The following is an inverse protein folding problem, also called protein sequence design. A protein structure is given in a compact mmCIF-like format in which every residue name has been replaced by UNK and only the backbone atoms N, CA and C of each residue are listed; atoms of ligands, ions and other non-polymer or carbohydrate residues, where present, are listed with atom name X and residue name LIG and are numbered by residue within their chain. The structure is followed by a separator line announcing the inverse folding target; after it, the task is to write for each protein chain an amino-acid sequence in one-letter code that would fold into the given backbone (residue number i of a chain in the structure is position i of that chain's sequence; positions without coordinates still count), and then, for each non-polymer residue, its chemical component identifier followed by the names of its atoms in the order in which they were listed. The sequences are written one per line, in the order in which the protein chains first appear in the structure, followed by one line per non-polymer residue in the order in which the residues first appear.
data_IF_546744609155
#
_entry.id   IF_546744609155
#
_cell.length_a   1.000
_cell.length_b   1.000
_cell.length_c   1.000
_cell.angle_alpha   90.00
_cell.angle_beta   90.00
_cell.angle_gamma   90.00
#
_symmetry.space_group_name_H-M   'P 1'
#
loop_
_entity.id
_entity.type
_entity.pdbx_description
1 polymer ?
#
# COMPACT_ATOMS: atom_id res chain seq x y z
N UNK A 1 -1.67 27.74 -20.66
CA UNK A 1 -2.84 28.75 -19.89
C UNK A 1 -3.16 27.74 -18.66
N UNK A 2 -2.96 26.28 -19.07
CA UNK A 2 -3.40 25.17 -17.42
C UNK A 2 -2.52 25.57 -16.74
N UNK A 3 -1.23 25.46 -16.83
CA UNK A 3 -0.23 26.07 -15.60
C UNK A 3 -0.26 27.14 -14.82
N UNK A 4 -0.32 27.94 -15.99
CA UNK A 4 -0.55 29.14 -15.25
C UNK A 4 -1.82 29.62 -14.57
N UNK A 5 -2.52 28.85 -14.50
CA UNK A 5 -4.02 28.73 -13.66
C UNK A 5 -3.87 28.13 -12.31
N UNK A 6 -3.23 27.04 -12.84
CA UNK A 6 -2.93 26.07 -11.36
C UNK A 6 -2.05 26.81 -10.67
N UNK A 7 -1.03 27.42 -10.94
CA UNK A 7 0.09 28.63 -10.65
C UNK A 7 -0.14 29.68 -9.58
N UNK A 8 -1.53 30.03 -10.12
CA UNK A 8 -1.92 31.30 -9.65
C UNK A 8 -2.95 31.10 -8.32
N UNK A 9 -3.73 29.93 -8.66
CA UNK A 9 -4.27 28.83 -7.53
C UNK A 9 -3.26 28.43 -6.11
N UNK A 10 -2.33 27.94 -6.59
CA UNK A 10 -1.19 27.66 -5.28
C UNK A 10 -0.62 28.99 -4.53
N UNK A 11 -0.79 30.04 -5.22
CA UNK A 11 -0.62 31.18 -4.83
C UNK A 11 -1.47 32.23 -4.23
N UNK A 12 -3.11 31.56 -4.47
CA UNK A 12 -3.59 32.47 -3.83
C UNK A 12 -4.43 33.61 -5.14
N UNK A 13 -3.39 34.00 -6.20
CA UNK A 13 -3.39 35.05 -7.06
C UNK A 13 -4.84 34.97 -7.89
N UNK A 14 -5.49 35.57 -8.19
CA UNK A 14 -7.03 35.90 -8.56
C UNK A 14 -6.37 35.49 -10.15
N UNK A 15 -7.66 34.27 -10.68
CA UNK A 15 -7.02 34.24 -12.23
C UNK A 15 -7.90 35.20 -13.11
N UNK A 16 -7.28 36.21 -14.39
CA UNK A 16 -8.43 37.09 -14.88
C UNK A 16 -9.21 36.41 -15.76
N UNK A 17 -10.24 36.61 -16.01
CA UNK A 17 -11.09 36.17 -17.17
C UNK A 17 -11.04 36.15 -18.41
N UNK A 18 -9.65 37.07 -19.09
CA UNK A 18 -9.03 37.35 -19.86
C UNK A 18 -8.21 35.62 -20.44
N UNK A 19 -7.72 35.36 -19.28
CA UNK A 19 -6.74 34.13 -19.46
C UNK A 19 -7.02 33.09 -20.33
N UNK A 20 -8.66 32.88 -20.77
CA UNK A 20 -9.13 31.97 -21.62
C UNK A 20 -9.14 32.37 -22.91
N UNK A 21 -8.39 33.69 -23.02
CA UNK A 21 -9.18 34.40 -24.56
C UNK A 21 -7.41 33.84 -25.15
N UNK A 22 -7.01 33.39 -26.51
CA UNK A 22 -6.14 32.43 -26.72
C UNK A 22 -4.95 33.97 -27.07
N UNK A 23 -5.72 35.19 -27.85
CA UNK A 23 -4.72 36.64 -28.48
C UNK A 23 -4.21 37.37 -27.00
N UNK A 24 -4.82 37.50 -25.98
CA UNK A 24 -4.70 38.22 -25.27
C UNK A 24 -3.53 37.43 -24.30
N UNK A 25 -3.76 36.11 -24.54
CA UNK A 25 -2.36 34.78 -23.22
C UNK A 25 -1.08 35.04 -24.80
N UNK A 26 -1.74 35.39 -25.84
CA UNK A 26 -0.29 35.14 -27.03
C UNK A 26 0.48 35.96 -26.90
N UNK A 27 -0.56 37.44 -26.83
CA UNK A 27 0.32 39.05 -26.19
C UNK A 27 1.30 38.87 -24.87
N UNK A 28 0.78 38.37 -24.35
CA UNK A 28 1.08 38.15 -22.54
C UNK A 28 2.49 36.81 -23.26
N UNK A 29 2.54 36.25 -23.54
CA UNK A 29 3.83 35.21 -23.91
C UNK A 29 4.75 36.01 -24.77
N UNK A 30 4.17 36.84 -25.60
CA UNK A 30 5.27 37.22 -26.76
C UNK A 30 6.27 38.59 -26.06
N UNK A 31 5.56 38.72 -25.01
CA UNK A 31 6.24 39.60 -24.06
C UNK A 31 7.74 39.07 -22.98
N UNK A 32 7.57 37.86 -22.68
CA UNK A 32 8.25 37.11 -21.91
C UNK A 32 9.84 36.65 -23.04
N UNK A 33 11.11 37.28 -22.32
CA UNK A 33 12.40 36.95 -22.96
C UNK A 33 12.65 35.53 -22.67
N UNK A 34 12.87 35.19 -23.15
CA UNK A 34 13.17 33.36 -23.45
C UNK A 34 14.93 33.18 -23.67
N UNK A 35 15.41 32.68 -22.26
CA UNK A 35 17.45 32.97 -22.50
C UNK A 35 17.74 31.59 -23.28
N UNK A 36 18.45 32.14 -23.99
CA UNK A 36 18.97 31.28 -24.74
C UNK A 36 19.43 29.69 -24.18
N UNK A 37 19.29 28.49 -24.70
CA UNK A 37 19.59 27.39 -23.96
C UNK A 37 21.29 27.08 -23.77
N UNK A 38 21.67 26.90 -22.78
CA UNK A 38 23.03 26.40 -23.09
C UNK A 38 23.30 25.08 -22.30
N UNK A 39 24.34 24.37 -22.84
CA UNK A 39 24.39 22.82 -22.36
C UNK A 39 25.70 22.92 -21.31
N UNK A 40 24.83 22.69 -20.56
CA UNK A 40 26.02 22.04 -18.91
C UNK A 40 26.76 21.14 -19.67
N UNK A 41 28.28 21.27 -19.21
CA UNK A 41 28.87 20.15 -19.05
C UNK A 41 29.26 19.09 -17.61
N UNK A 42 29.45 18.23 -18.34
CA UNK A 42 29.07 17.31 -16.64
C UNK A 42 27.83 16.49 -16.47
N UNK A 43 26.79 17.03 -17.40
CA UNK A 43 25.41 16.68 -16.82
C UNK A 43 25.01 14.77 -16.84
N UNK A 44 25.12 14.26 -16.21
CA UNK A 44 25.23 12.63 -15.78
C UNK A 44 23.93 12.55 -16.57
N UNK A 45 23.53 11.34 -17.50
CA UNK A 45 22.31 11.29 -18.02
C UNK A 45 22.30 9.69 -17.99
N UNK A 46 21.55 9.15 -16.70
CA UNK A 46 21.48 7.62 -16.70
C UNK A 46 20.58 7.05 -18.02
N UNK A 47 21.31 6.03 -18.00
CA UNK A 47 20.80 5.61 -19.22
C UNK A 47 20.04 4.00 -19.02
N UNK A 48 20.84 3.12 -18.31
CA UNK A 48 20.23 1.97 -17.60
C UNK A 48 19.40 1.90 -16.22
N UNK A 49 18.58 1.50 -17.10
CA UNK A 49 17.18 0.86 -15.88
C UNK A 49 17.13 0.29 -14.48
N UNK A 50 18.53 -0.61 -14.76
CA UNK A 50 19.10 -1.17 -13.80
C UNK A 50 20.33 -0.32 -12.30
N UNK A 51 20.83 0.70 -12.88
CA UNK A 51 21.60 1.81 -12.40
C UNK A 51 21.00 1.87 -10.83
N UNK A 52 21.35 1.12 -9.70
CA UNK A 52 21.20 2.33 -8.74
C UNK A 52 21.99 3.03 -8.37
N UNK A 53 23.11 3.49 -8.98
CA UNK A 53 23.98 4.69 -8.40
C UNK A 53 23.21 5.95 -8.32
N UNK A 54 22.88 6.31 -7.00
CA UNK A 54 22.68 7.39 -6.79
C UNK A 54 24.11 8.23 -6.76
N UNK A 55 24.06 9.08 -7.69
CA UNK A 55 25.78 9.91 -7.12
C UNK A 55 25.99 9.80 -5.81
N UNK A 56 26.94 9.59 -5.46
CA UNK A 56 27.66 9.50 -3.61
C UNK A 56 27.67 10.84 -3.60
N UNK A 57 27.03 11.44 -2.53
CA UNK A 57 27.08 12.70 -2.60
C UNK A 57 28.85 13.57 -2.17
N UNK A 58 29.04 14.36 -3.32
CA UNK A 58 30.18 14.78 -3.41
C UNK A 58 30.12 15.73 -2.48
N UNK A 59 31.38 16.13 -1.91
CA UNK A 59 31.79 17.84 -1.22
C UNK A 59 31.02 19.04 -1.57
N UNK A 60 30.78 18.57 -2.89
CA UNK A 60 30.08 20.17 -3.39
C UNK A 60 29.03 20.10 -3.50
N UNK A 61 28.12 19.01 -3.25
CA UNK A 61 26.57 19.24 -2.78
C UNK A 61 26.57 19.59 -1.49
N UNK A 62 27.50 19.20 -0.77
CA UNK A 62 26.74 19.63 0.72
C UNK A 62 27.07 21.34 0.65
N UNK A 63 28.03 22.09 0.18
CA UNK A 63 28.54 22.85 0.18
C UNK A 63 27.05 23.77 -0.74
N UNK A 64 27.05 23.16 -2.00
CA UNK A 64 25.64 23.63 -2.58
C UNK A 64 24.33 23.83 -1.55
N UNK A 65 24.19 22.49 -0.87
CA UNK A 65 23.09 22.58 0.45
C UNK A 65 22.73 23.60 1.36
N UNK A 66 24.19 23.57 1.66
CA UNK A 66 24.16 25.11 2.50
C UNK A 66 23.93 26.28 2.19
N UNK A 67 24.22 26.53 1.14
CA UNK A 67 23.97 27.88 0.06
C UNK A 67 22.28 28.20 0.10
N UNK A 68 22.04 27.35 -0.29
CA UNK A 68 20.80 26.91 -0.52
C UNK A 68 19.85 27.27 0.74
N UNK A 69 20.43 26.62 1.98
CA UNK A 69 19.85 26.61 3.45
C UNK A 69 19.69 28.18 3.35
N UNK A 70 20.76 28.54 3.53
CA UNK A 70 21.21 30.27 3.53
C UNK A 70 20.18 30.92 2.89
N UNK A 71 20.10 30.77 1.59
CA UNK A 71 19.01 31.69 1.01
C UNK A 71 17.47 31.25 0.97
N UNK A 72 17.36 29.99 1.51
CA UNK A 72 15.70 29.54 1.60
C UNK A 72 15.57 30.60 3.20
N UNK A 73 16.26 30.50 4.32
CA UNK A 73 16.31 31.19 5.41
C UNK A 73 16.06 32.31 5.03
N UNK A 74 16.88 33.63 4.22
CA UNK A 74 16.75 34.80 3.93
C UNK A 74 15.26 35.33 3.50
N UNK A 75 14.95 34.08 2.31
CA UNK A 75 14.01 34.73 1.53
C UNK A 75 12.46 34.20 2.95
N UNK A 76 12.36 33.35 4.15
CA UNK A 76 11.64 33.18 4.73
C UNK A 76 11.40 34.41 5.53
N UNK A 77 12.62 34.99 5.83
CA UNK A 77 12.62 36.27 6.58
C UNK A 77 11.47 37.29 6.00
N UNK A 78 11.51 37.31 4.48
CA UNK A 78 10.94 38.42 3.62
C UNK A 78 9.43 38.28 2.98
N UNK A 79 8.73 36.58 3.45
CA UNK A 79 7.92 36.47 3.58
C UNK A 79 6.39 37.06 4.26
N UNK A 80 4.92 37.22 4.28
CA UNK A 80 4.39 37.50 5.09
C UNK A 80 4.40 36.49 6.09
N UNK A 81 4.05 36.64 7.43
CA UNK A 81 4.24 35.58 8.81
C UNK A 81 3.02 34.73 8.53
N UNK A 82 1.65 34.60 7.77
CA UNK A 82 0.92 33.87 7.19
C UNK A 82 0.72 34.02 6.11
N UNK A 83 1.79 33.48 4.94
CA UNK A 83 1.82 33.21 3.50
C UNK A 83 1.75 31.65 3.57
N UNK A 84 0.39 31.02 3.02
CA UNK A 84 0.85 29.73 2.90
C UNK A 84 0.42 29.60 1.40
N UNK A 85 0.77 28.56 1.05
CA UNK A 85 0.41 27.96 -0.73
C UNK A 85 -0.41 27.26 -0.05
N UNK A 86 -1.00 27.39 -1.44
CA UNK A 86 -2.18 26.20 -1.70
C UNK A 86 -2.24 24.77 -2.71
N UNK A 87 -1.83 23.89 -1.92
CA UNK A 87 -1.60 22.88 -2.39
C UNK A 87 -2.49 22.19 -3.26
N UNK A 88 -2.61 22.13 -4.85
CA UNK A 88 -3.49 21.54 -5.98
C UNK A 88 -4.10 19.83 -5.31
N UNK A 89 -5.09 20.13 -4.76
CA UNK A 89 -5.72 18.56 -4.66
C UNK A 89 -6.26 17.94 -5.79
N UNK A 90 -5.27 17.34 -6.33
CA UNK A 90 -6.05 16.12 -7.76
C UNK A 90 -7.02 15.91 -7.61
N UNK A 91 -8.07 16.25 -8.71
CA UNK A 91 -9.18 15.67 -9.42
C UNK A 91 -9.46 15.53 -10.59
N UNK A 92 -9.74 14.75 -11.16
CA UNK A 92 -9.90 14.08 -12.42
C UNK A 92 -11.37 14.10 -13.18
N UNK A 93 -12.31 14.13 -11.92
CA UNK A 93 -13.41 13.97 -12.94
C UNK A 93 -14.18 15.05 -12.68
N UNK A 94 -13.69 16.31 -12.53
CA UNK A 94 -13.88 18.06 -12.65
C UNK A 94 -12.96 18.39 -13.78
N UNK A 95 -13.95 18.47 -14.87
CA UNK A 95 -13.43 19.34 -16.41
C UNK A 95 -12.96 20.73 -16.39
N UNK A 96 -13.51 21.47 -15.17
CA UNK A 96 -13.01 23.03 -15.19
C UNK A 96 -12.19 23.15 -13.89
N UNK A 97 -11.47 22.40 -13.36
CA UNK A 97 -10.27 22.91 -12.69
C UNK A 97 -8.94 22.76 -13.52
N UNK A 98 -8.82 22.50 -15.05
CA UNK A 98 -7.61 22.23 -15.37
C UNK A 98 -6.81 21.25 -15.19
N UNK A 99 -6.83 20.27 -14.24
CA UNK A 99 -5.63 18.80 -13.97
C UNK A 99 -5.29 18.38 -15.16
N UNK A 100 -6.39 17.84 -15.87
CA UNK A 100 -6.42 17.11 -16.65
C UNK A 100 -5.87 17.85 -18.28
N UNK A 101 -5.85 19.19 -18.31
CA UNK A 101 -6.03 19.94 -19.43
C UNK A 101 -3.82 20.33 -19.46
N UNK A 102 -4.02 20.21 -17.94
CA UNK A 102 -2.62 20.38 -17.62
C UNK A 102 -1.44 19.18 -18.08
N UNK A 103 -2.23 18.18 -17.35
CA UNK A 103 -1.57 16.79 -18.08
C UNK A 103 -1.36 16.46 -19.37
N UNK A 104 -2.67 16.45 -19.76
CA UNK A 104 -2.57 15.77 -21.19
C UNK A 104 -1.57 17.01 -22.42
N UNK A 105 -2.06 18.18 -22.03
CA UNK A 105 -0.76 19.38 -22.63
C UNK A 105 0.49 18.56 -22.60
N UNK A 106 0.94 18.26 -21.50
CA UNK A 106 2.51 18.48 -21.17
C UNK A 106 2.74 16.69 -21.74
N UNK A 107 1.46 15.73 -21.80
CA UNK A 107 1.60 14.73 -22.19
C UNK A 107 2.29 14.65 -23.16
N UNK A 108 1.64 15.01 -24.34
CA UNK A 108 1.72 15.63 -26.02
C UNK A 108 2.90 16.38 -25.68
N UNK A 109 3.01 17.21 -25.31
CA UNK A 109 4.38 17.88 -25.71
C UNK A 109 5.46 17.30 -25.46
N UNK A 110 5.69 16.43 -24.94
CA UNK A 110 6.39 15.64 -24.63
C UNK A 110 6.28 14.56 -25.65
N UNK A 111 5.34 14.05 -25.63
CA UNK A 111 5.09 12.99 -26.78
C UNK A 111 5.98 13.78 -28.53
N UNK A 112 5.90 14.68 -28.54
CA UNK A 112 6.18 15.52 -29.91
C UNK A 112 7.66 15.41 -29.62
N UNK A 113 8.29 15.64 -28.90
CA UNK A 113 9.51 15.44 -28.69
C UNK A 113 10.47 14.33 -29.11
N UNK A 114 9.76 13.35 -28.90
CA UNK A 114 10.19 11.91 -29.39
C UNK A 114 9.41 10.74 -30.13
N UNK A 115 8.47 11.67 -30.84
CA UNK A 115 8.00 11.34 -31.79
C UNK A 115 6.50 10.26 -31.80
N UNK A 116 6.17 10.37 -30.13
CA UNK A 116 5.59 9.31 -30.12
C UNK A 116 3.87 9.75 -30.47
N UNK A 117 2.89 9.07 -30.85
CA UNK A 117 1.39 9.69 -30.89
C UNK A 117 0.89 10.65 -29.82
N UNK A 118 0.30 11.22 -29.86
CA UNK A 118 -0.81 12.25 -28.95
C UNK A 118 -1.78 11.41 -28.28
N UNK A 119 -1.98 11.52 -27.40
CA UNK A 119 -3.33 11.07 -27.38
C UNK A 119 -4.78 12.10 -26.79
N UNK A 120 -5.67 11.99 -26.79
CA UNK A 120 -7.02 13.09 -26.65
C UNK A 120 -6.65 12.70 -24.77
N UNK A 121 -7.47 13.99 -24.27
CA UNK A 121 -7.96 14.16 -23.07
C UNK A 121 -8.63 13.27 -22.53
N UNK A 122 -9.08 12.01 -22.88
CA UNK A 122 -9.93 11.25 -22.06
C UNK A 122 -9.60 10.15 -21.89
N UNK A 123 -8.67 9.96 -23.13
CA UNK A 123 -7.41 8.59 -22.89
C UNK A 123 -6.30 9.06 -21.83
N UNK A 124 -6.06 10.33 -22.03
CA UNK A 124 -5.03 10.95 -20.89
C UNK A 124 -5.86 10.69 -19.48
N UNK A 125 -7.42 10.85 -19.37
CA UNK A 125 -7.59 10.73 -17.86
C UNK A 125 -7.88 9.48 -17.71
N UNK A 126 -7.97 8.75 -18.37
CA UNK A 126 -7.83 7.07 -18.03
C UNK A 126 -7.09 6.92 -17.90
N UNK A 127 -5.66 7.01 -18.27
CA UNK A 127 -4.07 6.79 -17.74
C UNK A 127 -3.72 7.49 -16.46
N UNK A 128 -3.90 8.50 -16.63
CA UNK A 128 -3.34 9.22 -15.42
C UNK A 128 -4.21 9.06 -14.47
N UNK A 129 -5.60 9.08 -14.44
CA UNK A 129 -6.48 8.75 -13.13
C UNK A 129 -6.56 7.66 -13.13
N UNK A 130 -5.98 6.72 -13.18
CA UNK A 130 -6.30 4.84 -13.30
C UNK A 130 -7.46 4.14 -13.22
N UNK A 131 -7.95 5.18 -14.02
CA UNK A 131 -9.60 4.39 -14.05
C UNK A 131 -10.42 3.06 -14.64
N UNK A 132 -10.76 2.23 -13.51
CA UNK A 132 -10.88 1.15 -13.92
C UNK A 132 -12.45 0.85 -14.84
N UNK A 133 -12.24 0.73 -15.97
CA UNK A 133 -13.83 0.41 -16.46
C UNK A 133 -14.51 -0.45 -15.81
N UNK A 134 -15.67 0.03 -15.96
CA UNK A 134 -16.89 -0.28 -15.27
C UNK A 134 -18.56 -0.02 -15.96
N UNK A 135 -19.31 -1.41 -16.02
CA UNK A 135 -20.31 -1.16 -16.70
C UNK A 135 -21.32 -1.68 -16.08
N UNK A 136 -22.58 -1.47 -15.76
CA UNK A 136 -23.74 -1.95 -14.88
C UNK A 136 -23.73 -3.61 -15.32
N UNK A 137 -23.62 -3.96 -16.64
CA UNK A 137 -24.08 -5.34 -17.11
C UNK A 137 -23.21 -6.12 -16.73
N UNK A 138 -21.60 -6.17 -16.70
CA UNK A 138 -20.93 -6.84 -15.64
C UNK A 138 -21.15 -6.59 -14.28
N UNK A 139 -21.37 -6.06 -13.48
CA UNK A 139 -21.37 -5.94 -12.18
C UNK A 139 -22.89 -6.51 -11.26
N UNK A 140 -24.06 -5.98 -12.78
CA UNK A 140 -25.36 -7.09 -12.41
C UNK A 140 -25.08 -8.68 -12.42
N UNK A 141 -24.26 -9.08 -13.35
CA UNK A 141 -24.21 -10.84 -13.87
C UNK A 141 -23.50 -10.63 -12.64
N UNK A 142 -22.12 -10.36 -12.14
CA UNK A 142 -21.05 -10.81 -10.91
C UNK A 142 -22.22 -11.01 -9.98
N UNK A 143 -23.17 -9.79 -9.12
CA UNK A 143 -23.68 -9.56 -8.18
C UNK A 143 -24.81 -10.94 -8.24
N UNK A 144 -25.40 -11.30 -9.03
CA UNK A 144 -26.33 -12.51 -9.29
C UNK A 144 -25.71 -13.65 -9.09
N UNK A 145 -24.25 -13.96 -9.50
CA UNK A 145 -23.73 -14.95 -9.58
C UNK A 145 -23.24 -15.08 -8.33
N UNK A 146 -23.12 -13.98 -7.19
CA UNK A 146 -22.90 -14.35 -5.81
C UNK A 146 -24.32 -14.37 -5.32
N UNK A 147 -25.43 -13.85 -5.45
CA UNK A 147 -26.43 -14.13 -4.50
C UNK A 147 -26.71 -15.73 -5.03
N UNK A 148 -26.46 -16.64 -6.13
CA UNK A 148 -26.60 -17.44 -6.46
C UNK A 148 -26.03 -18.96 -5.82
N UNK A 149 -24.48 -18.40 -5.39
CA UNK A 149 -23.86 -18.77 -4.28
C UNK A 149 -24.11 -18.74 -2.75
N UNK A 150 -24.84 -17.58 -2.34
CA UNK A 150 -25.43 -17.04 -1.35
C UNK A 150 -26.69 -17.91 -0.72
N UNK A 151 -27.32 -17.98 -1.36
CA UNK A 151 -28.02 -19.81 -1.50
C UNK A 151 -27.82 -20.92 -0.78
N UNK A 152 -26.69 -21.56 -1.22
CA UNK A 152 -25.80 -22.73 -0.28
C UNK A 152 -25.19 -22.21 0.59
N UNK A 153 -24.80 -21.55 0.96
CA UNK A 153 -23.88 -20.76 2.05
C UNK A 153 -25.07 -20.99 3.62
N UNK A 154 -25.83 -19.91 3.31
CA UNK A 154 -27.27 -19.83 3.99
C UNK A 154 -27.48 -21.28 4.43
N UNK A 155 -27.97 -21.99 3.24
CA UNK A 155 -28.55 -23.53 4.26
C UNK A 155 -27.53 -24.76 4.56
N UNK A 156 -26.20 -24.32 4.65
CA UNK A 156 -24.96 -24.60 5.02
C UNK A 156 -25.22 -26.66 4.75
N UNK A 157 -25.72 -26.96 4.18
CA UNK A 157 -25.37 -28.40 4.01
C UNK A 157 -24.91 -28.74 2.87
N UNK A 158 -24.58 -27.92 1.77
CA UNK A 158 -23.48 -28.11 0.63
C UNK A 158 -22.12 -28.69 0.83
N UNK A 159 -21.85 -29.37 -0.06
CA UNK A 159 -20.41 -29.48 0.09
C UNK A 159 -19.24 -28.86 -0.87
N UNK A 160 -18.14 -28.98 -0.92
CA UNK A 160 -17.55 -28.16 -1.70
C UNK A 160 -17.55 -28.23 -3.30
N UNK A 161 -17.75 -29.45 -3.61
CA UNK A 161 -18.27 -29.67 -5.18
C UNK A 161 -19.50 -29.24 -5.47
N UNK A 162 -20.46 -28.58 -4.74
CA UNK A 162 -21.38 -27.72 -5.04
C UNK A 162 -21.12 -26.17 -5.35
N UNK A 163 -19.95 -25.28 -4.81
CA UNK A 163 -19.67 -24.12 -4.60
C UNK A 163 -18.91 -24.05 -6.51
N UNK A 164 -19.00 -23.10 -6.45
CA UNK A 164 -18.92 -22.70 -8.17
C UNK A 164 -17.82 -21.00 -8.27
N UNK A 165 -16.54 -21.18 -8.19
CA UNK A 165 -15.91 -20.07 -8.78
C UNK A 165 -16.39 -19.45 -10.34
N UNK A 166 -16.89 -18.49 -10.38
CA UNK A 166 -17.42 -18.30 -12.11
C UNK A 166 -16.39 -17.16 -12.21
N UNK A 167 -15.84 -17.57 -13.52
CA UNK A 167 -15.23 -16.51 -14.62
C UNK A 167 -15.99 -15.99 -15.53
N UNK A 168 -15.87 -15.03 -16.01
CA UNK A 168 -17.11 -14.31 -16.86
C UNK A 168 -15.87 -13.16 -17.80
N UNK A 169 -16.56 -13.20 -19.33
CA UNK A 169 -15.87 -11.96 -19.81
C UNK A 169 -17.04 -12.03 -21.19
N UNK A 170 -17.97 -11.09 -21.17
CA UNK A 170 -19.21 -10.81 -21.22
C UNK A 170 -18.85 -10.18 -22.92
N UNK A 171 -17.38 -9.53 -23.07
CA UNK A 171 -17.12 -9.68 -24.41
C UNK A 171 -17.23 -10.65 -25.40
N UNK A 172 -16.73 -11.75 -24.97
CA UNK A 172 -16.06 -13.46 -25.92
C UNK A 172 -17.48 -13.86 -25.35
N UNK A 173 -18.59 -13.39 -25.13
CA UNK A 173 -19.41 -14.45 -24.14
C UNK A 173 -19.16 -15.49 -22.91
N UNK A 174 -18.09 -15.33 -22.27
CA UNK A 174 -17.59 -16.67 -22.38
C UNK A 174 -17.59 -16.37 -20.99
N UNK A 175 -18.14 -17.90 -19.96
CA UNK A 175 -18.28 -18.44 -18.72
C UNK A 175 -17.66 -19.43 -18.13
N UNK A 176 -16.80 -19.63 -17.42
CA UNK A 176 -16.02 -20.38 -17.04
C UNK A 176 -16.36 -20.88 -15.40
N UNK A 177 -16.72 -21.85 -15.08
CA UNK A 177 -16.94 -22.67 -13.43
C UNK A 177 -15.95 -23.03 -13.36
N UNK A 178 -15.64 -23.27 -12.26
CA UNK A 178 -14.58 -24.23 -11.38
C UNK A 178 -14.74 -24.13 -10.25
N UNK A 179 -14.87 -24.97 -9.71
CA UNK A 179 -14.45 -26.03 -8.41
C UNK A 179 -13.55 -25.17 -7.37
N UNK A 180 -14.07 -24.55 -6.16
CA UNK A 180 -13.01 -23.64 -5.12
C UNK A 180 -11.81 -24.92 -4.63
N UNK A 181 -10.77 -24.23 -4.65
CA UNK A 181 -9.59 -25.15 -4.09
C UNK A 181 -10.31 -25.90 -2.53
N UNK A 182 -9.75 -27.26 -2.41
CA UNK A 182 -9.76 -27.23 -0.83
C UNK A 182 -8.63 -26.66 -0.34
N UNK A 183 -9.17 -26.66 1.40
CA UNK A 183 -7.99 -25.87 1.90
C UNK A 183 -6.72 -27.30 2.19
N UNK A 184 -5.62 -26.50 2.07
CA UNK A 184 -4.17 -27.69 2.32
C UNK A 184 -4.68 -28.25 3.91
N UNK A 185 -4.47 -29.33 3.96
CA UNK A 185 -4.42 -30.02 5.52
C UNK A 185 -3.10 -30.35 5.60
N UNK A 186 -2.84 -29.85 6.57
CA UNK A 186 -1.54 -29.98 7.26
C UNK A 186 -1.29 -31.12 8.56
N UNK A 187 -0.90 -32.48 8.42
CA UNK A 187 -0.89 -33.29 9.70
C UNK A 187 0.33 -33.64 10.36
N UNK A 188 -0.11 -33.64 11.61
CA UNK A 188 1.05 -33.94 12.56
C UNK A 188 0.90 -34.66 13.25
N UNK A 189 1.26 -36.20 13.74
CA UNK A 189 0.81 -36.91 14.74
C UNK A 189 -0.48 -37.22 14.22
N UNK A 190 -0.85 -37.81 15.41
CA UNK A 190 -2.58 -37.80 15.36
C UNK A 190 -3.88 -36.44 15.55
N UNK A 191 -3.55 -35.26 14.64
CA UNK A 191 -3.67 -33.68 14.66
C UNK A 191 -3.54 -33.26 13.04
N UNK A 192 -4.45 -32.63 12.55
CA UNK A 192 -4.74 -32.20 11.55
C UNK A 192 -5.25 -31.14 11.13
N UNK A 193 -4.83 -30.05 10.53
CA UNK A 193 -5.61 -28.71 10.45
C UNK A 193 -5.32 -28.03 9.12
N UNK A 194 -6.24 -26.83 9.25
CA UNK A 194 -6.18 -26.15 8.01
C UNK A 194 -5.82 -24.26 8.25
N UNK A 195 -5.69 -23.80 6.86
CA UNK A 195 -5.47 -22.31 7.25
C UNK A 195 -6.56 -21.28 8.31
N UNK A 196 -7.57 -22.30 8.29
CA UNK A 196 -9.07 -21.92 8.84
C UNK A 196 -8.78 -22.19 10.77
N UNK A 197 -8.09 -22.88 11.26
CA UNK A 197 -7.99 -23.38 11.97
C UNK A 197 -7.20 -22.59 13.33
N UNK A 198 -7.93 -22.43 14.38
CA UNK A 198 -7.47 -21.50 15.52
C UNK A 198 -7.12 -21.70 16.86
N UNK A 199 -5.97 -21.90 16.82
CA UNK A 199 -5.94 -22.28 18.42
C UNK A 199 -6.17 -21.22 19.51
N UNK A 200 -7.29 -21.55 20.60
CA UNK A 200 -7.57 -20.51 21.17
C UNK A 200 -7.09 -20.86 22.92
N UNK A 201 -6.21 -20.30 23.34
CA UNK A 201 -5.65 -21.10 24.83
C UNK A 201 -6.36 -19.79 25.97
N UNK A 202 -6.99 -20.35 26.86
CA UNK A 202 -8.08 -19.56 27.65
C UNK A 202 -6.59 -19.31 29.13
N UNK A 203 -7.46 -18.21 29.54
CA UNK A 203 -6.14 -18.10 30.77
C UNK A 203 -5.07 -17.17 30.99
N UNK A 204 -4.47 -16.88 29.83
CA UNK A 204 -3.33 -16.24 29.70
C UNK A 204 -1.98 -16.83 29.98
N UNK A 205 -1.90 -17.50 29.75
CA UNK A 205 -0.61 -18.61 30.11
C UNK A 205 1.12 -18.26 30.47
N UNK A 206 1.86 -18.60 31.29
CA UNK A 206 2.59 -18.32 31.24
C UNK A 206 3.91 -18.31 29.55
N UNK A 207 4.64 -18.11 29.70
CA UNK A 207 5.55 -18.54 28.09
C UNK A 207 5.84 -20.16 28.19
N UNK A 208 6.02 -20.42 29.65
CA UNK A 208 6.25 -21.73 29.42
C UNK A 208 5.09 -22.73 29.31
N UNK A 209 4.15 -22.13 30.07
CA UNK A 209 3.25 -22.98 30.05
C UNK A 209 2.47 -23.11 28.45
N UNK A 210 2.87 -22.23 27.53
CA UNK A 210 2.25 -22.29 26.23
C UNK A 210 3.37 -23.43 25.54
N UNK A 211 5.01 -22.79 25.79
CA UNK A 211 5.78 -23.88 25.26
C UNK A 211 5.56 -25.56 25.47
N UNK A 212 5.40 -25.79 26.95
CA UNK A 212 4.92 -27.06 27.72
C UNK A 212 3.69 -27.69 26.38
N UNK A 213 2.24 -26.64 26.19
CA UNK A 213 1.83 -26.88 25.89
C UNK A 213 1.65 -27.71 24.14
N UNK A 214 2.73 -26.56 23.68
CA UNK A 214 3.10 -27.15 22.21
C UNK A 214 3.66 -28.27 22.05
N UNK A 215 4.80 -28.85 23.07
CA UNK A 215 5.77 -30.05 23.25
C UNK A 215 5.05 -31.04 23.56
N UNK A 216 3.98 -31.10 24.44
CA UNK A 216 3.08 -31.84 24.20
C UNK A 216 2.17 -32.55 23.46
N UNK A 217 2.00 -31.54 22.28
CA UNK A 217 1.65 -32.39 21.01
C UNK A 217 2.65 -32.53 19.83
N UNK A 218 3.87 -32.71 20.28
CA UNK A 218 5.09 -32.85 19.39
C UNK A 218 5.68 -31.71 18.41
N UNK A 219 5.15 -30.40 19.02
CA UNK A 219 5.49 -29.31 18.73
C UNK A 219 6.82 -28.50 19.33
N UNK A 220 7.82 -28.64 18.92
CA UNK A 220 8.84 -27.82 19.81
C UNK A 220 8.96 -26.23 18.91
N UNK A 221 8.16 -25.25 19.32
CA UNK A 221 8.19 -24.06 19.50
C UNK A 221 9.84 -23.19 19.51
N UNK A 222 10.80 -22.28 18.55
CA UNK A 222 12.00 -21.90 18.38
C UNK A 222 11.46 -20.25 18.33
N UNK A 223 9.98 -20.12 17.99
CA UNK A 223 10.14 -18.64 17.79
C UNK A 223 8.83 -18.33 18.11
N UNK A 224 8.39 -17.58 19.41
CA UNK A 224 7.14 -16.59 19.42
C UNK A 224 6.84 -15.64 18.97
N UNK A 225 5.92 -14.56 18.22
CA UNK A 225 6.01 -13.49 18.21
C UNK A 225 4.74 -12.46 18.17
N UNK A 226 4.52 -11.37 18.56
CA UNK A 226 3.25 -11.06 18.19
C UNK A 226 3.43 -9.70 17.76
N UNK A 227 3.19 -9.47 16.32
CA UNK A 227 2.83 -8.74 15.37
C UNK A 227 4.66 -8.80 15.12
N UNK A 228 5.39 -7.53 15.10
CA UNK A 228 6.88 -7.11 15.03
C UNK A 228 7.86 -7.85 16.19
N UNK A 229 6.92 -8.26 16.79
CA UNK A 229 7.67 -7.92 18.64
C UNK A 229 7.96 -9.72 18.65
N UNK A 230 9.16 -9.55 18.88
CA UNK A 230 9.59 -11.20 19.14
C UNK A 230 10.03 -11.41 20.63
N UNK A 231 8.45 -12.18 21.07
CA UNK A 231 7.93 -12.60 22.61
C UNK A 231 9.69 -13.42 22.91
N UNK A 232 9.39 -14.48 22.45
CA UNK A 232 10.62 -15.53 22.38
C UNK A 232 11.32 -15.86 21.33
N UNK A 233 12.11 -16.14 21.41
CA UNK A 233 13.13 -17.35 20.73
C UNK A 233 14.47 -18.18 21.07
N UNK A 234 14.47 -19.58 20.71
CA UNK A 234 15.47 -20.34 21.49
C UNK A 234 16.64 -19.80 21.24
N UNK A 235 17.19 -18.92 19.99
CA UNK A 235 18.24 -18.56 19.73
C UNK A 235 19.08 -17.08 20.79
N UNK A 236 18.21 -16.95 21.84
CA UNK A 236 18.54 -15.96 22.26
C UNK A 236 18.17 -16.02 24.13
N UNK A 237 19.49 -16.13 24.53
CA UNK A 237 19.46 -16.97 25.93
C UNK A 237 18.57 -15.86 27.09
N UNK A 238 18.34 -14.68 26.92
CA UNK A 238 17.80 -13.49 27.29
C UNK A 238 16.52 -13.66 27.65
N UNK A 239 15.84 -14.83 26.64
CA UNK A 239 14.78 -14.73 26.56
C UNK A 239 14.34 -16.15 27.40
N UNK A 240 15.17 -16.41 27.80
CA UNK A 240 15.19 -17.72 29.31
C UNK A 240 14.25 -16.96 30.52
N UNK A 241 14.84 -15.66 30.46
CA UNK A 241 14.29 -14.97 31.81
C UNK A 241 13.01 -14.09 31.75
N UNK A 242 12.00 -14.84 30.52
CA UNK A 242 10.88 -14.62 30.32
C UNK A 242 9.86 -15.75 30.59
N UNK A 243 10.67 -16.39 30.89
CA UNK A 243 9.74 -18.08 30.69
C UNK A 243 8.56 -18.12 31.95
N UNK A 244 8.41 -17.37 32.98
CA UNK A 244 7.57 -17.65 33.92
C UNK A 244 6.47 -15.96 34.02
N UNK A 245 6.70 -15.19 32.57
CA UNK A 245 5.83 -14.08 32.57
C UNK A 245 4.55 -14.69 31.72
N UNK A 246 3.61 -13.94 31.95
CA UNK A 246 2.08 -14.28 31.43
C UNK A 246 2.72 -13.82 29.37
N UNK A 247 2.02 -14.75 28.20
CA UNK A 247 2.00 -14.22 27.03
C UNK A 247 1.87 -12.54 26.99
N UNK A 248 0.56 -12.51 27.47
CA UNK A 248 -0.20 -10.98 27.23
C UNK A 248 0.50 -9.51 27.82
N UNK A 249 0.88 -10.46 29.22
CA UNK A 249 2.08 -9.36 30.10
C UNK A 249 3.58 -8.81 29.11
N UNK A 250 3.49 -10.09 28.38
CA UNK A 250 5.31 -10.03 27.50
C UNK A 250 4.99 -9.22 26.27
N UNK A 251 3.66 -9.48 25.90
CA UNK A 251 3.27 -8.33 24.46
C UNK A 251 3.21 -6.83 25.08
N UNK A 252 3.01 -6.68 26.21
CA UNK A 252 2.84 -5.59 26.74
C UNK A 252 4.09 -4.30 27.44
N UNK A 253 4.90 -5.31 28.01
CA UNK A 253 6.29 -5.27 28.18
C UNK A 253 7.24 -5.36 27.07
N UNK A 254 7.49 -6.21 25.62
CA UNK A 254 8.24 -5.52 25.16
C UNK A 254 7.95 -5.14 23.98
N UNK A 255 6.41 -5.73 23.36
CA UNK A 255 6.48 -4.66 22.07
C UNK A 255 5.52 -3.49 22.69
N UNK A 256 5.14 -2.88 23.69
CA UNK A 256 4.61 -1.57 24.26
C UNK A 256 3.44 -1.62 23.93
N UNK A 257 2.39 -2.78 23.43
CA UNK A 257 1.16 -1.87 22.89
C UNK A 257 0.19 -2.52 24.56
N UNK A 258 -0.46 -1.31 24.42
CA UNK A 258 -1.90 -1.26 25.09
C UNK A 258 -2.88 -2.48 23.60
N UNK A 259 -3.32 -3.27 24.53
CA UNK A 259 -4.27 -3.89 23.81
C UNK A 259 -5.57 -3.00 23.87
N UNK A 260 -6.48 -2.12 23.16
CA UNK A 260 -7.85 -1.84 23.23
C UNK A 260 -8.41 -2.33 23.96
N UNK A 261 -9.35 -1.38 24.54
CA UNK A 261 -10.22 -2.35 25.82
C UNK A 261 -11.26 -3.03 24.92
N UNK A 262 -11.88 -3.13 23.52
CA UNK A 262 -12.61 -3.62 23.40
C UNK A 262 -11.88 -5.41 22.93
N UNK A 263 -10.99 -5.57 23.18
CA UNK A 263 -9.93 -6.56 22.52
C UNK A 263 -9.48 -7.31 23.75
N UNK A 264 -10.28 -8.57 23.66
CA UNK A 264 -10.27 -9.82 24.74
C UNK A 264 -9.12 -11.17 24.60
N UNK A 265 -8.48 -10.71 23.41
CA UNK A 265 -7.34 -11.67 23.17
C UNK A 265 -6.46 -10.86 22.22
N UNK A 266 -5.18 -11.85 22.76
CA UNK A 266 -3.90 -11.53 21.75
C UNK A 266 -3.61 -12.79 20.83
N UNK A 267 -3.39 -12.13 19.73
CA UNK A 267 -2.63 -13.72 18.41
C UNK A 267 -1.29 -13.36 18.19
N UNK A 268 -0.72 -14.83 18.52
CA UNK A 268 0.79 -14.73 18.54
C UNK A 268 0.79 -15.53 17.08
N UNK A 269 2.06 -15.28 16.30
CA UNK A 269 2.86 -16.38 15.58
C UNK A 269 3.50 -17.18 15.86
N UNK A 270 3.33 -18.15 16.16
CA UNK A 270 4.83 -19.52 16.22
C UNK A 270 5.00 -19.94 15.44
N UNK A 271 6.86 -20.22 15.15
CA UNK A 271 7.15 -21.21 14.73
C UNK A 271 7.83 -22.08 15.79
N UNK A 272 7.54 -23.67 14.68
CA UNK A 272 8.10 -24.70 15.46
C UNK A 272 8.13 -25.74 14.60
N UNK A 273 9.17 -26.67 15.12
CA UNK A 273 9.89 -27.71 14.79
C UNK A 273 9.11 -29.30 15.15
N UNK A 274 8.71 -30.20 14.10
CA UNK A 274 8.41 -31.49 14.52
C UNK A 274 9.39 -31.92 15.65
N UNK A 275 9.69 -33.57 16.03
CA UNK A 275 10.35 -34.19 16.59
C UNK A 275 11.85 -34.81 15.68
N UNK A 276 11.39 -34.34 14.50
CA UNK A 276 12.22 -34.78 13.13
C UNK A 276 13.07 -33.81 12.71
N UNK A 277 13.03 -32.44 13.77
CA UNK A 277 13.32 -30.89 12.97
C UNK A 277 12.79 -30.45 11.88
N UNK A 278 11.95 -30.88 11.61
CA UNK A 278 11.05 -30.46 10.23
C UNK A 278 10.30 -28.92 10.88
N UNK A 279 10.44 -28.07 10.10
CA UNK A 279 9.42 -27.01 10.27
C UNK A 279 8.08 -26.83 10.08
N UNK A 280 7.26 -27.03 10.80
CA UNK A 280 5.83 -26.89 10.94
C UNK A 280 4.90 -25.96 11.01
N UNK A 281 3.76 -25.75 9.85
CA UNK A 281 3.31 -24.11 10.20
C UNK A 281 1.66 -24.83 10.99
N UNK A 282 1.78 -24.33 11.80
CA UNK A 282 0.51 -24.67 12.72
C UNK A 282 -0.67 -23.49 12.44
N UNK A 283 -1.24 -23.64 13.37
CA UNK A 283 -2.64 -22.62 13.74
C UNK A 283 -2.30 -21.49 14.18
N UNK A 284 -3.10 -20.37 14.12
CA UNK A 284 -2.97 -18.87 14.65
C UNK A 284 -3.11 -19.22 16.06
N UNK A 285 -2.34 -18.93 16.77
CA UNK A 285 -2.95 -19.28 18.84
C UNK A 285 -3.51 -17.83 19.12
N UNK A 286 -4.32 -17.69 19.36
CA UNK A 286 -5.36 -16.71 19.85
C UNK A 286 -5.27 -16.74 21.40
N UNK A 287 -4.65 -16.11 22.16
CA UNK A 287 -4.93 -16.22 23.82
C UNK A 287 -5.52 -15.08 23.88
N UNK A 288 -6.48 -15.63 25.14
CA UNK A 288 -7.61 -14.89 25.94
C UNK A 288 -7.31 -14.57 27.07
N UNK A 289 -7.84 -13.40 27.65
CA UNK A 289 -7.89 -12.98 28.84
C UNK A 289 -8.62 -13.56 29.61
N UNK A 290 -8.79 -13.87 31.01
CA UNK A 290 -10.02 -14.49 31.69
C UNK A 290 -10.20 -13.39 32.25
N UNK A 291 -10.94 -12.92 31.94
CA UNK A 291 -12.70 -12.18 32.54
C UNK A 291 -13.68 -12.81 33.10
#
# INVERSE_FOLDING_TARGET
MAASILRAETFGIPVPDWVKHPKKLAEAVDKVIVPDFQPKKDVKIVTDEKATSLATASVDDAAVINELIMKLEQCRKTLPPNFRMKPIQFEKDDDTNYHMDLIAALANMRARNYSIPEVDKLKAKFIAGRIIPAIATSTAMATGLVCLELYKVIDGSHKLEDYRNTFANLALPLFSMAEPVPPKVVKHQNMSWTVWDRWIIKGNPTLRELLQWLADKGLNAYSISFGSCLLYNSMFPRHKERMDKKVADLARDVAKVELPPYRDHLDVVVACEDDEDNDVDIPQISVTSVE
#
